data_IF_158640275304
#
_entry.id   IF_158640275304
#
_cell.length_a   1.000
_cell.length_b   1.000
_cell.length_c   1.000
_cell.angle_alpha   90.00
_cell.angle_beta   90.00
_cell.angle_gamma   90.00
#
_symmetry.space_group_name_H-M   'P 1'
#
loop_
_entity.id
_entity.type
_entity.pdbx_description
1 polymer ?
#
# COMPACT_ATOMS: atom_id res chain seq x y z
N UNK A 1 -16.60 -7.13 37.84
CA UNK A 1 -16.99 -6.14 36.92
C UNK A 1 -16.58 -6.41 35.51
N UNK A 2 -17.87 -6.56 35.14
CA UNK A 2 -18.00 -7.43 33.33
C UNK A 2 -17.40 -6.51 32.37
N UNK A 3 -16.43 -6.74 32.06
CA UNK A 3 -15.85 -5.88 30.33
C UNK A 3 -16.78 -6.43 29.77
N UNK A 4 -17.42 -5.17 28.92
CA UNK A 4 -18.13 -5.11 27.97
C UNK A 4 -17.16 -5.44 26.87
N UNK A 5 -17.50 -6.13 25.44
CA UNK A 5 -17.00 -6.03 24.63
C UNK A 5 -17.51 -5.15 23.99
N UNK A 6 -16.42 -4.41 23.40
CA UNK A 6 -17.18 -3.12 22.42
C UNK A 6 -16.90 -3.76 21.26
N UNK A 7 -18.07 -4.27 20.07
CA UNK A 7 -17.72 -4.80 18.88
C UNK A 7 -16.97 -3.60 18.25
N UNK A 8 -16.13 -3.66 17.60
CA UNK A 8 -16.09 -2.95 16.90
C UNK A 8 -16.78 -1.76 15.41
N UNK A 9 -17.14 -0.62 15.68
CA UNK A 9 -17.62 -0.22 14.99
C UNK A 9 -17.76 -0.95 13.28
N UNK A 10 -18.25 -1.27 12.26
CA UNK A 10 -18.28 -1.53 11.07
C UNK A 10 -17.43 -0.37 10.36
N UNK A 11 -16.24 -0.42 9.94
CA UNK A 11 -16.25 0.30 9.66
C UNK A 11 -16.82 0.62 7.87
N UNK A 12 -17.38 1.81 8.38
CA UNK A 12 -18.26 1.93 6.64
C UNK A 12 -17.85 1.45 5.49
N UNK A 13 -18.57 0.61 4.96
CA UNK A 13 -18.23 0.25 3.29
C UNK A 13 -18.87 1.55 2.43
N UNK A 14 -18.33 1.84 1.05
CA UNK A 14 -18.65 2.10 0.46
C UNK A 14 -19.65 0.84 -0.82
N UNK A 15 -20.54 0.91 -1.39
CA UNK A 15 -21.20 -0.07 -1.90
C UNK A 15 -20.57 0.71 -3.27
N UNK A 16 -19.69 0.63 -4.41
CA UNK A 16 -19.95 1.36 -5.40
C UNK A 16 -20.35 0.89 -6.30
N UNK A 17 -21.02 1.11 -7.74
CA UNK A 17 -21.75 0.44 -8.91
C UNK A 17 -20.34 0.97 -9.71
N UNK A 18 -19.71 0.56 -10.02
CA UNK A 18 -18.75 1.33 -11.30
C UNK A 18 -18.85 1.81 -12.49
N UNK A 19 -18.63 2.80 -12.87
CA UNK A 19 -18.79 3.31 -14.25
C UNK A 19 -17.99 2.50 -15.38
N UNK A 20 -18.82 2.10 -16.43
CA UNK A 20 -17.70 1.12 -17.57
C UNK A 20 -16.84 2.27 -18.08
N UNK A 21 -15.83 1.69 -18.44
CA UNK A 21 -15.09 1.95 -19.33
C UNK A 21 -14.29 1.54 -20.17
N UNK A 22 -13.05 0.32 -20.71
CA UNK A 22 -13.04 -0.38 -21.54
C UNK A 22 -12.86 -1.36 -21.47
N UNK A 23 -12.77 -2.50 -22.02
CA UNK A 23 -12.28 -3.51 -21.85
C UNK A 23 -11.22 -4.30 -22.85
N UNK A 24 -10.16 -5.44 -21.43
CA UNK A 24 -8.85 -5.75 -22.29
C UNK A 24 -9.09 -7.35 -22.24
N UNK A 25 -8.99 -7.90 -23.46
CA UNK A 25 -9.03 -9.14 -23.45
C UNK A 25 -7.73 -9.77 -24.03
N UNK A 26 -7.79 -11.06 -23.23
CA UNK A 26 -6.44 -12.14 -23.41
C UNK A 26 -6.86 -13.14 -23.70
N UNK A 27 -6.89 -13.79 -25.15
CA UNK A 27 -7.26 -15.07 -25.74
C UNK A 27 -7.15 -16.62 -24.54
N UNK A 28 -5.59 -16.66 -24.62
CA UNK A 28 -5.27 -17.70 -23.82
C UNK A 28 -4.49 -17.48 -23.03
N UNK A 29 -5.18 -17.75 -21.52
CA UNK A 29 -5.04 -17.57 -20.27
C UNK A 29 -4.71 -19.08 -19.22
N UNK A 30 -4.09 -19.11 -19.16
CA UNK A 30 -4.09 -20.36 -18.15
C UNK A 30 -4.61 -20.18 -17.06
N UNK A 31 -5.60 -21.47 -16.21
CA UNK A 31 -6.15 -21.42 -15.26
C UNK A 31 -6.29 -22.72 -14.99
N UNK A 32 -5.27 -22.78 -13.46
CA UNK A 32 -5.15 -23.72 -13.01
C UNK A 32 -6.92 -24.54 -12.48
N UNK A 33 -6.96 -25.54 -13.45
CA UNK A 33 -8.24 -26.50 -13.38
C UNK A 33 -8.08 -27.49 -12.18
N UNK A 34 -9.05 -28.23 -11.79
CA UNK A 34 -9.26 -29.34 -10.70
C UNK A 34 -8.37 -30.41 -11.10
N UNK A 35 -8.35 -30.73 -12.47
CA UNK A 35 -8.00 -32.12 -13.06
C UNK A 35 -6.55 -31.95 -13.92
N UNK A 36 -6.92 -30.52 -14.58
CA UNK A 36 -6.13 -30.33 -15.82
C UNK A 36 -5.85 -28.65 -16.20
N UNK A 37 -4.72 -28.14 -16.63
CA UNK A 37 -4.71 -26.81 -16.84
C UNK A 37 -5.60 -26.22 -17.85
N UNK A 38 -6.81 -25.39 -17.73
CA UNK A 38 -7.72 -24.90 -18.86
C UNK A 38 -6.90 -23.91 -19.54
N UNK A 39 -6.97 -23.74 -20.82
CA UNK A 39 -6.89 -22.07 -21.70
C UNK A 39 -8.15 -21.71 -22.31
N UNK A 40 -8.15 -20.10 -20.69
CA UNK A 40 -9.93 -19.49 -21.15
C UNK A 40 -9.80 -18.09 -21.35
N UNK A 41 -11.00 -17.40 -22.33
CA UNK A 41 -10.30 -15.93 -22.35
C UNK A 41 -10.54 -15.34 -21.48
N UNK A 42 -9.75 -14.80 -20.88
CA UNK A 42 -10.00 -13.21 -19.69
C UNK A 42 -10.20 -11.92 -20.07
N UNK A 43 -11.09 -11.59 -19.88
CA UNK A 43 -12.02 -10.13 -20.02
C UNK A 43 -11.43 -9.29 -19.01
N UNK A 44 -10.85 -8.37 -18.46
CA UNK A 44 -10.32 -7.24 -18.22
C UNK A 44 -11.53 -5.88 -17.84
N UNK A 45 -12.51 -5.67 -17.04
CA UNK A 45 -13.18 -4.59 -17.80
C UNK A 45 -12.64 -3.12 -16.81
N UNK A 46 -12.22 -2.37 -17.61
CA UNK A 46 -11.67 -1.12 -16.72
C UNK A 46 -12.72 -0.01 -16.90
N UNK A 47 -12.93 -0.26 -15.12
CA UNK A 47 -14.04 0.79 -14.79
C UNK A 47 -13.64 1.77 -14.20
N UNK A 48 -14.09 2.80 -14.00
CA UNK A 48 -13.95 4.03 -13.08
C UNK A 48 -15.05 4.56 -11.81
N UNK A 49 -14.80 4.99 -10.87
CA UNK A 49 -15.49 5.65 -9.86
C UNK A 49 -15.06 7.04 -9.29
N UNK A 50 -15.53 7.81 -9.02
CA UNK A 50 -15.47 8.96 -7.72
C UNK A 50 -15.04 8.85 -6.76
N UNK A 51 -14.92 7.75 -6.13
CA UNK A 51 -15.42 7.80 -4.85
C UNK A 51 -13.90 6.71 -4.54
N UNK A 52 -13.13 6.09 -5.29
CA UNK A 52 -11.86 5.68 -5.25
C UNK A 52 -10.59 7.17 -5.20
N UNK A 53 -9.51 7.06 -4.09
CA UNK A 53 -8.66 8.57 -4.26
C UNK A 53 -7.41 8.84 -5.78
N UNK A 54 -7.73 9.61 -6.13
CA UNK A 54 -7.08 9.65 -7.48
C UNK A 54 -5.61 9.52 -7.40
N UNK A 55 -4.26 9.16 -8.02
CA UNK A 55 -3.09 9.32 -8.16
C UNK A 55 -2.95 10.34 -7.59
N UNK A 56 -1.78 10.54 -6.49
CA UNK A 56 -1.09 11.52 -5.87
C UNK A 56 -0.68 12.62 -6.38
N UNK A 57 -0.01 12.11 -7.09
CA UNK A 57 1.14 12.48 -8.05
C UNK A 57 0.33 12.74 -9.78
N UNK A 58 0.71 13.47 -10.40
CA UNK A 58 0.69 14.12 -11.58
C UNK A 58 1.57 13.48 -12.54
N UNK A 59 2.40 12.74 -12.79
CA UNK A 59 3.29 12.58 -13.35
C UNK A 59 3.14 13.05 -14.50
N UNK A 60 4.00 13.40 -15.43
CA UNK A 60 3.96 13.20 -17.32
C UNK A 60 4.52 11.84 -17.23
N UNK A 61 4.26 11.67 -18.85
CA UNK A 61 4.81 10.40 -19.42
C UNK A 61 5.99 10.47 -19.73
N UNK A 62 7.09 11.20 -19.93
CA UNK A 62 8.53 11.32 -19.35
C UNK A 62 8.92 11.20 -18.01
N UNK A 63 8.32 11.76 -17.27
CA UNK A 63 8.70 11.27 -16.17
C UNK A 63 8.39 10.01 -15.28
N UNK A 64 7.41 9.63 -16.15
CA UNK A 64 7.24 8.06 -15.65
C UNK A 64 7.96 7.12 -15.87
N UNK A 65 8.34 7.08 -17.30
CA UNK A 65 9.15 6.43 -17.93
C UNK A 65 10.62 6.64 -17.71
N UNK A 66 10.87 8.02 -16.97
CA UNK A 66 12.12 8.42 -16.25
C UNK A 66 12.42 7.21 -15.07
N UNK A 67 11.16 7.09 -14.28
CA UNK A 67 11.20 6.60 -13.36
C UNK A 67 11.40 5.31 -13.25
N UNK A 68 10.89 4.92 -13.97
CA UNK A 68 10.99 3.18 -15.16
C UNK A 68 12.31 2.90 -15.01
N UNK A 69 12.73 3.73 -16.30
CA UNK A 69 14.29 3.65 -16.42
C UNK A 69 15.43 3.58 -15.32
N UNK A 70 14.77 4.17 -14.22
CA UNK A 70 16.04 4.66 -12.94
C UNK A 70 15.72 3.17 -12.48
N UNK A 71 14.93 2.12 -12.32
CA UNK A 71 13.97 0.93 -11.34
C UNK A 71 13.73 1.31 -10.15
N UNK A 72 13.09 2.51 -9.79
CA UNK A 72 12.76 3.06 -8.43
C UNK A 72 11.20 4.17 -9.03
N UNK A 73 10.34 3.49 -9.37
CA UNK A 73 9.23 4.11 -9.36
C UNK A 73 8.15 4.29 -8.29
N UNK A 74 8.12 5.59 -8.22
CA UNK A 74 7.68 6.41 -7.21
C UNK A 74 5.87 6.67 -7.14
N UNK A 75 5.48 6.66 -8.57
CA UNK A 75 4.38 6.82 -9.13
C UNK A 75 3.18 5.79 -8.64
N UNK A 76 2.09 6.44 -7.69
CA UNK A 76 1.18 4.88 -7.61
C UNK A 76 -0.06 5.09 -8.24
N UNK A 77 -1.01 4.48 -8.38
CA UNK A 77 -2.16 4.35 -8.39
C UNK A 77 -3.05 3.69 -8.16
N UNK A 78 -3.82 4.34 -7.36
CA UNK A 78 -5.30 3.81 -6.33
C UNK A 78 -6.07 2.91 -7.55
N UNK A 79 -6.03 1.77 -7.28
CA UNK A 79 -6.74 0.56 -8.06
C UNK A 79 -7.63 0.06 -6.89
N UNK A 80 -8.44 -1.08 -7.67
CA UNK A 80 -9.51 -1.99 -6.70
C UNK A 80 -9.99 -3.44 -8.01
N UNK A 81 -9.39 -4.30 -7.94
CA UNK A 81 -9.42 -5.50 -8.50
C UNK A 81 -10.72 -6.27 -7.96
N UNK A 82 -11.59 -6.54 -8.66
CA UNK A 82 -12.89 -7.25 -8.23
C UNK A 82 -12.28 -8.74 -8.06
N UNK A 83 -13.73 -9.21 -7.85
CA UNK A 83 -13.99 -11.14 -8.04
C UNK A 83 -13.66 -11.19 -9.34
N UNK A 84 -13.49 -12.81 -9.67
CA UNK A 84 -13.47 -13.46 -11.16
C UNK A 84 -15.12 -13.53 -11.09
N UNK A 85 -15.69 -13.46 -12.07
CA UNK A 85 -16.38 -13.78 -12.50
C UNK A 85 -16.41 -14.85 -13.69
N UNK A 86 -17.98 -15.55 -14.10
CA UNK A 86 -17.74 -16.36 -14.99
C UNK A 86 -18.75 -15.91 -16.31
N UNK A 87 -18.55 -15.22 -17.31
CA UNK A 87 -19.15 -14.91 -18.28
C UNK A 87 -18.96 -15.91 -19.65
N UNK A 88 -19.99 -15.92 -20.58
CA UNK A 88 -20.31 -16.67 -21.46
C UNK A 88 -19.45 -15.31 -22.75
N UNK A 89 -18.78 -15.92 -23.58
CA UNK A 89 -18.76 -15.12 -24.75
C UNK A 89 -19.89 -14.77 -25.46
N UNK A 90 -19.34 -14.24 -26.79
CA UNK A 90 -20.41 -14.15 -28.20
C UNK A 90 -20.09 -15.81 -28.96
N UNK A 91 -19.25 -16.48 -28.56
CA UNK A 91 -19.07 -18.40 -29.35
C UNK A 91 -19.62 -19.15 -27.65
N UNK A 92 -20.23 -18.58 -26.87
CA UNK A 92 -20.94 -19.47 -26.06
C UNK A 92 -19.65 -20.41 -25.52
N UNK A 93 -18.76 -19.83 -25.09
CA UNK A 93 -17.55 -20.21 -24.17
C UNK A 93 -17.25 -19.81 -22.92
N UNK A 94 -17.37 -20.11 -21.84
CA UNK A 94 -17.15 -19.92 -20.62
C UNK A 94 -15.97 -19.17 -20.55
N UNK A 95 -15.72 -17.45 -19.86
CA UNK A 95 -14.39 -16.83 -20.24
C UNK A 95 -14.55 -16.43 -18.60
N UNK A 96 -13.24 -15.67 -18.19
CA UNK A 96 -13.02 -15.51 -17.18
C UNK A 96 -13.31 -13.57 -17.07
N UNK A 97 -14.01 -12.99 -16.37
CA UNK A 97 -14.41 -11.82 -16.08
C UNK A 97 -13.52 -11.10 -14.57
N UNK A 98 -12.75 -9.94 -14.71
CA UNK A 98 -12.18 -9.47 -13.64
C UNK A 98 -12.77 -7.58 -13.98
N UNK A 99 -13.51 -7.25 -12.92
CA UNK A 99 -13.87 -5.74 -12.83
C UNK A 99 -12.11 -5.38 -12.42
N UNK A 100 -12.09 -4.16 -12.67
CA UNK A 100 -10.61 -3.16 -12.39
C UNK A 100 -11.07 -2.02 -12.17
N UNK A 101 -11.12 -1.24 -11.21
CA UNK A 101 -11.70 0.11 -10.70
C UNK A 101 -10.80 0.95 -10.59
N UNK A 102 -10.77 2.71 -11.42
CA UNK A 102 -9.62 3.62 -10.67
C UNK A 102 -10.21 4.46 -10.43
N UNK A 103 -10.14 5.66 -10.39
CA UNK A 103 -10.56 6.56 -10.25
C UNK A 103 -11.26 7.54 -11.42
N UNK A 104 -12.45 7.95 -11.07
CA UNK A 104 -12.93 8.78 -12.20
C UNK A 104 -11.98 10.00 -13.17
N UNK A 105 -11.49 10.93 -11.97
CA UNK A 105 -10.45 11.31 -12.58
C UNK A 105 -9.34 11.31 -13.34
N UNK A 106 -8.63 10.55 -12.93
CA UNK A 106 -7.42 9.82 -13.53
C UNK A 106 -8.20 9.06 -14.64
N UNK A 107 -9.19 8.22 -14.66
CA UNK A 107 -9.83 7.82 -16.21
C UNK A 107 -9.92 8.83 -17.37
N UNK A 108 -10.93 9.66 -16.97
CA UNK A 108 -10.78 10.85 -18.26
C UNK A 108 -9.66 11.64 -18.35
N UNK A 109 -8.75 11.62 -17.43
CA UNK A 109 -7.61 12.34 -18.01
C UNK A 109 -6.68 11.70 -18.82
N UNK A 110 -6.41 10.48 -18.37
CA UNK A 110 -5.09 9.25 -18.83
C UNK A 110 -5.61 8.16 -19.49
N UNK A 111 -7.11 7.56 -19.41
CA UNK A 111 -7.22 6.84 -20.00
C UNK A 111 -8.23 6.83 -21.23
N UNK A 112 -9.22 7.74 -20.93
CA UNK A 112 -10.44 8.05 -21.76
C UNK A 112 -10.32 7.93 -23.36
N UNK A 113 -9.04 8.94 -23.66
CA UNK A 113 -8.66 9.24 -24.84
C UNK A 113 -7.90 7.96 -25.85
N UNK A 114 -7.97 7.35 -26.37
CA UNK A 114 -7.94 6.44 -27.50
C UNK A 114 -6.37 6.23 -28.04
N UNK A 115 -5.91 7.82 -27.97
CA UNK A 115 -4.51 7.58 -28.19
C UNK A 115 -3.64 7.81 -26.89
N UNK A 116 -3.58 7.74 -25.92
CA UNK A 116 -2.87 7.56 -24.97
C UNK A 116 -2.78 6.04 -24.76
N UNK A 117 -1.49 5.43 -25.06
CA UNK A 117 -1.74 4.37 -25.14
C UNK A 117 -0.73 4.13 -24.24
N UNK A 118 0.22 4.84 -23.37
CA UNK A 118 1.42 4.82 -23.02
C UNK A 118 0.52 4.45 -21.33
N UNK A 119 -0.21 5.38 -20.72
CA UNK A 119 -0.84 5.08 -19.47
C UNK A 119 -2.01 3.81 -19.44
N UNK A 120 -2.40 3.65 -20.56
CA UNK A 120 -3.69 2.28 -21.06
C UNK A 120 -2.46 1.19 -20.81
N UNK A 121 -1.18 1.37 -21.02
CA UNK A 121 -0.42 -0.59 -20.92
C UNK A 121 0.74 0.00 -19.58
N UNK A 122 0.49 1.38 -18.62
CA UNK A 122 1.17 0.94 -17.67
C UNK A 122 0.04 0.56 -16.60
N UNK A 123 -0.99 1.47 -17.10
CA UNK A 123 -2.27 0.48 -15.95
C UNK A 123 -2.49 -0.88 -16.20
N UNK A 124 -2.35 -1.77 -17.83
CA UNK A 124 -2.00 -3.08 -17.81
C UNK A 124 -1.06 -4.12 -16.86
N UNK A 125 0.18 -3.25 -17.06
CA UNK A 125 1.57 -3.64 -16.41
C UNK A 125 0.88 -3.91 -14.53
N UNK A 126 0.46 -2.44 -14.32
CA UNK A 126 -0.02 -2.78 -12.98
C UNK A 126 -0.87 -3.96 -12.20
N UNK A 127 -1.98 -3.98 -13.03
CA UNK A 127 -3.56 -4.78 -12.57
C UNK A 127 -3.13 -6.04 -12.91
N UNK A 128 -1.62 -6.22 -14.18
CA UNK A 128 -1.82 -7.47 -14.52
C UNK A 128 -0.87 -8.33 -12.98
N UNK A 129 -0.41 -7.57 -12.68
CA UNK A 129 0.53 -8.16 -11.32
C UNK A 129 -0.58 -8.10 -10.43
N UNK A 130 -1.53 -7.23 -9.98
CA UNK A 130 -2.41 -7.34 -8.68
C UNK A 130 -3.73 -8.54 -9.36
N UNK A 131 -3.70 -8.77 -10.23
CA UNK A 131 -4.39 -9.91 -10.18
C UNK A 131 -3.69 -10.80 -10.22
N UNK A 132 -2.11 -11.38 -10.72
CA UNK A 132 -1.53 -12.35 -10.30
C UNK A 132 -1.61 -12.51 -8.83
N UNK A 133 -0.90 -11.75 -8.06
CA UNK A 133 -0.91 -11.29 -6.65
C UNK A 133 -2.68 -12.22 -5.75
N UNK A 134 -4.08 -11.04 -6.24
CA UNK A 134 -5.46 -11.84 -5.72
C UNK A 134 -5.37 -13.42 -6.59
N UNK A 135 -5.28 -13.29 -7.54
CA UNK A 135 -6.22 -14.59 -8.27
C UNK A 135 -5.10 -15.56 -8.76
N UNK A 136 -3.94 -15.25 -8.47
CA UNK A 136 -2.81 -16.55 -9.14
C UNK A 136 -3.27 -16.33 -10.68
N UNK A 137 -3.31 -15.47 -11.22
CA UNK A 137 -3.76 -15.68 -12.71
C UNK A 137 -2.82 -14.85 -13.28
N UNK A 138 -1.88 -15.54 -14.32
CA UNK A 138 -0.97 -14.63 -14.92
C UNK A 138 -1.46 -14.70 -16.25
N UNK A 139 -1.25 -13.12 -15.95
CA UNK A 139 -2.07 -12.44 -17.71
C UNK A 139 -0.36 -11.62 -18.12
N UNK A 140 -0.10 -11.55 -19.59
CA UNK A 140 0.43 -11.18 -20.30
C UNK A 140 1.02 -9.87 -20.47
N UNK A 141 1.15 -8.42 -19.97
CA UNK A 141 0.83 -7.46 -20.21
C UNK A 141 1.05 -6.89 -21.63
N UNK A 142 1.67 -7.93 -22.57
CA UNK A 142 2.03 -7.33 -23.64
C UNK A 142 0.70 -7.64 -25.05
N UNK A 143 0.41 -8.67 -24.43
CA UNK A 143 -1.10 -9.28 -25.15
C UNK A 143 -2.42 -8.71 -25.37
N UNK A 144 -2.70 -7.95 -24.33
CA UNK A 144 -3.72 -7.36 -23.91
C UNK A 144 -4.58 -6.84 -25.48
N UNK A 145 -5.66 -7.52 -25.48
CA UNK A 145 -6.57 -6.80 -27.10
C UNK A 145 -7.62 -6.16 -26.38
N UNK A 146 -7.56 -4.56 -26.19
CA UNK A 146 -8.39 -3.79 -26.14
C UNK A 146 -9.70 -3.37 -26.64
N UNK A 147 -10.83 -3.70 -26.68
CA UNK A 147 -12.13 -4.25 -27.71
C UNK A 147 -12.32 -2.24 -27.48
N UNK A 148 -12.79 -1.79 -29.05
CA UNK A 148 -12.83 -1.18 -29.25
C UNK A 148 -14.50 -0.76 -29.58
N UNK A 149 -15.35 -2.15 -29.26
CA UNK A 149 -16.53 -1.07 -29.64
C UNK A 149 -17.17 -2.22 -28.50
N UNK A 150 -16.76 -2.28 -27.09
CA UNK A 150 -17.34 -2.28 -25.83
C UNK A 150 -16.55 -1.89 -24.86
N UNK A 151 -17.60 -1.68 -23.80
CA UNK A 151 -17.20 -0.42 -22.80
C UNK A 151 -17.31 -1.44 -21.24
N UNK A 152 -17.81 -2.49 -21.94
CA UNK A 152 -18.13 -3.53 -20.71
C UNK A 152 -18.28 -5.02 -21.29
N UNK A 153 -17.96 -6.09 -20.37
CA UNK A 153 -18.42 -8.15 -20.56
C UNK A 153 -18.80 -8.23 -19.64
N UNK A 154 -19.91 -8.62 -19.80
CA UNK A 154 -20.85 -9.15 -18.41
C UNK A 154 -21.77 -7.59 -17.81
N UNK A 155 -22.34 -7.97 -16.52
CA UNK A 155 -22.75 -7.42 -15.70
C UNK A 155 -21.54 -6.38 -14.72
N UNK A 156 -21.40 -5.65 -14.52
CA UNK A 156 -20.51 -4.68 -13.22
C UNK A 156 -21.09 -5.02 -12.02
N UNK A 157 -20.20 -5.95 -11.29
CA UNK A 157 -20.25 -6.00 -9.97
C UNK A 157 -20.46 -4.80 -8.92
N UNK A 158 -21.33 -4.53 -7.96
CA UNK A 158 -20.49 -3.94 -6.86
C UNK A 158 -19.76 -4.06 -6.35
N UNK A 159 -18.45 -3.50 -6.23
CA UNK A 159 -17.39 -3.21 -5.06
C UNK A 159 -17.66 -3.01 -4.13
N UNK A 160 -17.03 -3.46 -3.07
CA UNK A 160 -17.35 -3.07 -1.65
C UNK A 160 -15.64 -1.92 -1.06
N UNK A 161 -15.51 -1.07 -1.46
CA UNK A 161 -14.31 0.01 -0.81
C UNK A 161 -14.50 0.32 0.52
N UNK A 162 -13.54 -0.07 1.35
CA UNK A 162 -13.58 0.66 2.70
C UNK A 162 -13.60 2.05 2.45
N UNK A 163 -14.34 2.81 3.24
CA UNK A 163 -14.38 4.44 3.33
C UNK A 163 -12.66 4.20 4.38
N UNK A 164 -11.53 5.48 3.89
CA UNK A 164 -11.27 5.94 4.91
C UNK A 164 -11.96 6.62 5.74
N UNK A 165 -11.65 6.60 7.53
CA UNK A 165 -12.13 7.43 8.51
C UNK A 165 -11.49 8.79 7.92
N UNK A 166 -13.20 9.34 8.22
CA UNK A 166 -13.24 10.64 7.73
C UNK A 166 -12.90 11.81 8.91
N UNK A 167 -12.70 10.97 10.04
CA UNK A 167 -11.51 11.44 11.21
C UNK A 167 -10.88 10.50 11.74
N UNK A 168 -9.31 11.22 11.53
CA UNK A 168 -8.72 10.57 12.32
C UNK A 168 -8.79 10.70 13.83
N UNK A 169 -9.34 9.87 14.41
CA UNK A 169 -9.64 10.58 15.84
C UNK A 169 -8.53 10.93 17.21
N UNK A 170 -7.59 10.86 16.43
CA UNK A 170 -6.28 11.71 16.88
C UNK A 170 -6.30 12.90 15.89
N UNK A 171 -6.65 14.05 15.79
CA UNK A 171 -6.29 15.29 15.40
C UNK A 171 -6.27 16.21 16.53
N UNK A 172 -6.67 16.35 18.38
CA UNK A 172 -6.61 16.95 19.13
C UNK A 172 -4.73 17.09 19.43
N UNK A 173 -4.06 15.73 19.16
CA UNK A 173 -2.84 15.95 19.64
C UNK A 173 -1.98 16.58 18.32
N UNK A 174 -2.44 16.29 17.12
CA UNK A 174 -1.47 16.83 15.82
C UNK A 174 -1.34 18.63 15.74
N UNK A 175 -2.21 19.34 16.50
CA UNK A 175 -2.63 20.82 16.51
C UNK A 175 -1.38 21.35 17.31
N UNK A 176 -1.33 20.46 18.65
CA UNK A 176 -0.98 20.93 19.97
C UNK A 176 0.21 20.98 19.05
N UNK A 177 1.43 19.45 19.11
CA UNK A 177 2.25 19.14 18.71
C UNK A 177 2.85 20.03 17.22
N UNK A 178 2.14 20.10 16.53
CA UNK A 178 2.51 21.26 14.91
C UNK A 178 2.64 22.58 15.63
N UNK A 179 2.32 23.16 16.76
CA UNK A 179 2.65 24.05 17.11
C UNK A 179 3.76 24.31 18.16
N UNK A 180 4.47 23.33 18.86
CA UNK A 180 5.27 22.99 19.81
C UNK A 180 6.18 22.84 18.48
N UNK A 181 6.01 21.59 17.78
CA UNK A 181 7.12 21.83 16.76
C UNK A 181 7.61 22.96 15.96
N UNK A 182 6.88 23.89 15.53
CA UNK A 182 7.00 25.03 15.39
C UNK A 182 7.98 26.41 15.99
N UNK A 183 7.76 26.22 17.04
CA UNK A 183 8.30 26.69 18.34
C UNK A 183 9.74 26.34 18.54
N UNK A 184 9.71 24.97 18.39
CA UNK A 184 11.21 24.23 18.94
C UNK A 184 12.04 24.29 17.43
N UNK A 185 11.37 24.19 16.15
CA UNK A 185 12.41 24.82 15.19
C UNK A 185 12.81 25.87 14.91
N UNK A 186 12.10 26.79 15.36
CA UNK A 186 12.61 27.83 15.62
C UNK A 186 14.02 28.63 16.60
N UNK A 187 14.07 27.55 17.43
CA UNK A 187 15.00 27.55 18.34
C UNK A 187 16.19 26.80 18.33
N UNK A 188 16.23 26.25 17.36
CA UNK A 188 17.48 25.21 16.97
C UNK A 188 18.26 26.01 15.73
N UNK A 189 18.66 26.72 15.59
CA UNK A 189 19.37 27.64 14.39
C UNK A 189 21.03 27.13 14.78
N UNK A 190 21.60 26.16 14.57
CA UNK A 190 22.92 26.27 14.86
C UNK A 190 23.42 24.75 14.87
N UNK A 191 23.38 23.71 13.72
CA UNK A 191 24.37 22.93 13.57
C UNK A 191 24.18 21.81 13.01
N UNK A 192 23.66 21.69 11.52
CA UNK A 192 23.62 20.53 10.78
C UNK A 192 23.60 19.87 9.31
N UNK A 193 24.44 20.81 9.15
CA UNK A 193 25.06 20.48 7.64
C UNK A 193 25.56 18.81 7.42
N UNK A 194 25.56 17.91 8.54
CA UNK A 194 26.13 16.76 8.49
C UNK A 194 24.91 16.12 8.29
N UNK A 195 23.76 16.10 9.05
CA UNK A 195 22.95 15.27 9.59
C UNK A 195 21.38 14.92 8.19
N UNK A 196 21.05 15.86 7.54
CA UNK A 196 20.43 16.57 6.14
C UNK A 196 21.27 15.25 4.80
N UNK A 197 22.47 15.55 4.77
CA UNK A 197 22.80 14.33 3.74
C UNK A 197 22.98 12.82 4.10
N UNK A 198 22.36 12.26 5.10
CA UNK A 198 21.99 11.17 5.37
C UNK A 198 20.06 10.68 5.40
N UNK A 199 20.06 11.79 5.33
CA UNK A 199 17.90 11.74 5.48
C UNK A 199 17.59 11.47 4.15
N UNK A 200 18.40 12.35 2.60
CA UNK A 200 18.05 12.00 1.57
C UNK A 200 18.58 10.39 1.12
N UNK A 201 19.44 10.04 1.51
CA UNK A 201 19.94 8.76 0.70
C UNK A 201 19.37 7.34 0.87
N UNK A 202 18.53 7.74 1.85
CA UNK A 202 17.32 6.24 2.29
C UNK A 202 16.21 6.51 3.05
N UNK A 203 15.52 7.90 2.08
CA UNK A 203 14.15 7.90 2.30
C UNK A 203 13.38 7.89 3.22
N UNK A 204 14.09 7.71 4.87
CA UNK A 204 13.27 7.43 6.06
C UNK A 204 13.32 8.50 6.49
N UNK A 205 11.94 9.42 6.70
CA UNK A 205 11.47 10.44 7.40
C UNK A 205 12.09 10.20 8.80
N UNK A 206 12.90 11.09 9.14
CA UNK A 206 13.19 10.46 10.75
C UNK A 206 12.50 10.24 11.99
N UNK A 207 12.11 9.20 12.81
CA UNK A 207 11.07 8.59 13.78
C UNK A 207 11.77 9.65 15.45
N UNK A 208 11.56 10.39 15.76
CA UNK A 208 11.67 10.43 17.00
C UNK A 208 11.93 9.44 18.36
N UNK A 209 12.90 9.80 18.91
CA UNK A 209 13.31 8.51 19.82
C UNK A 209 13.48 7.31 19.46
N UNK A 210 13.91 7.25 17.80
CA UNK A 210 14.34 6.14 16.98
C UNK A 210 15.62 6.22 16.64
N UNK A 211 17.05 4.92 16.36
CA UNK A 211 17.87 4.98 15.73
C UNK A 211 18.32 3.84 15.40
N UNK A 212 18.21 3.79 13.97
CA UNK A 212 18.36 2.36 13.22
C UNK A 212 20.00 2.45 12.91
N UNK A 213 20.46 0.97 12.77
CA UNK A 213 22.05 1.03 12.69
C UNK A 213 21.82 -0.46 11.66
N UNK A 214 22.59 -0.50 10.49
CA UNK A 214 23.13 -1.71 9.94
C UNK A 214 24.64 -2.44 10.67
N UNK A 215 24.52 -3.14 11.06
CA UNK A 215 25.69 -3.88 11.57
C UNK A 215 26.30 -5.21 10.33
N UNK A 216 27.53 -5.48 9.92
CA UNK A 216 28.06 -6.01 9.27
C UNK A 216 27.36 -6.59 7.52
N UNK A 217 26.57 -5.46 7.34
CA UNK A 217 25.72 -5.36 5.86
C UNK A 217 24.33 -6.33 5.85
N UNK A 218 24.05 -7.22 7.05
CA UNK A 218 23.17 -7.88 7.22
C UNK A 218 22.18 -8.05 8.16
N UNK A 219 23.10 -7.24 9.55
CA UNK A 219 21.99 -7.16 10.30
C UNK A 219 21.34 -5.74 10.97
N UNK A 220 20.12 -5.74 11.27
CA UNK A 220 19.62 -4.16 11.39
C UNK A 220 19.19 -3.91 12.76
N UNK A 221 19.83 -3.13 13.19
CA UNK A 221 19.46 -2.91 14.97
C UNK A 221 18.34 -1.38 15.36
N UNK A 222 17.60 -1.72 15.41
CA UNK A 222 16.37 -0.65 15.92
C UNK A 222 16.57 -0.26 17.69
N UNK A 223 16.87 0.78 18.05
CA UNK A 223 16.54 1.41 19.16
C UNK A 223 15.61 2.37 19.15
N UNK A 224 14.21 2.34 20.39
CA UNK A 224 13.41 2.71 20.46
C UNK A 224 13.35 3.65 21.87
N UNK A 225 13.16 5.31 22.05
CA UNK A 225 13.09 5.18 23.41
C UNK A 225 11.47 5.45 23.47
N UNK A 226 11.17 4.52 24.62
CA UNK A 226 9.93 4.50 24.89
C UNK A 226 9.61 5.33 26.51
N UNK A 227 8.65 6.28 25.52
CA UNK A 227 8.37 7.15 26.54
C UNK A 227 6.80 7.63 25.72
N UNK A 228 5.88 8.46 27.07
CA UNK A 228 4.53 8.73 26.50
C UNK A 228 4.48 10.02 27.16
N UNK A 229 4.17 11.26 26.92
CA UNK A 229 4.05 12.40 27.02
C UNK A 229 5.26 13.10 28.12
N UNK A 230 6.35 12.91 27.40
CA UNK A 230 7.63 12.90 28.19
C UNK A 230 7.27 12.13 29.48
N UNK A 231 6.87 11.24 30.03
CA UNK A 231 7.33 10.09 30.83
C UNK A 231 7.81 8.65 30.55
N UNK A 232 8.65 8.35 31.36
CA UNK A 232 9.73 6.93 30.72
C UNK A 232 8.96 5.69 30.71
N UNK A 233 8.30 4.71 29.93
CA UNK A 233 7.82 3.47 30.66
C UNK A 233 9.09 2.64 31.34
N UNK A 234 8.77 2.59 32.55
CA UNK A 234 9.48 1.86 33.52
C UNK A 234 9.15 0.14 33.55
N UNK A 235 8.16 -0.47 32.95
CA UNK A 235 7.17 -1.75 32.98
C UNK A 235 7.20 -1.96 31.21
N UNK A 236 8.39 -2.89 31.26
CA UNK A 236 8.42 -3.37 29.59
C UNK A 236 7.28 -4.12 29.27
N UNK A 237 7.19 -4.68 30.40
CA UNK A 237 5.34 -6.14 30.31
C UNK A 237 4.23 -5.25 29.90
N UNK A 238 3.95 -3.83 29.28
CA UNK A 238 3.04 -2.74 29.07
C UNK A 238 3.59 -2.57 27.21
N UNK A 239 4.60 -3.08 26.71
CA UNK A 239 5.02 -2.99 25.26
C UNK A 239 4.99 -4.22 25.04
N UNK A 240 4.21 -4.41 23.74
CA UNK A 240 3.95 -5.36 22.97
C UNK A 240 4.70 -5.25 21.44
N UNK A 241 5.47 -5.98 20.66
CA UNK A 241 6.52 -5.52 19.70
C UNK A 241 5.85 -6.61 18.82
N UNK A 242 5.53 -5.90 17.16
CA UNK A 242 4.76 -7.06 16.19
C UNK A 242 5.74 -6.03 15.44
N UNK A 243 6.88 -7.65 14.66
CA UNK A 243 7.49 -7.55 13.19
C UNK A 243 6.62 -8.11 12.29
N UNK A 244 7.00 -7.19 11.37
CA UNK A 244 6.90 -8.24 9.76
C UNK A 244 7.99 -7.80 9.19
N UNK A 245 8.42 -8.58 7.46
CA UNK A 245 9.33 -8.31 7.12
C UNK A 245 9.43 -6.73 6.55
N UNK A 246 8.75 -5.69 6.65
CA UNK A 246 8.17 -4.37 5.83
C UNK A 246 8.17 -3.66 6.99
N UNK A 247 8.04 -3.70 8.46
CA UNK A 247 7.57 -2.82 9.67
C UNK A 247 7.69 -3.28 10.51
N UNK A 248 8.14 -2.55 12.12
CA UNK A 248 7.76 -2.39 13.12
C UNK A 248 6.82 -1.61 13.77
N UNK A 249 6.12 -2.06 15.04
CA UNK A 249 4.97 -2.01 15.98
C UNK A 249 5.27 -2.44 16.92
N UNK A 250 5.38 -1.39 17.39
CA UNK A 250 5.57 -0.90 19.46
C UNK A 250 4.30 -0.76 19.70
N UNK A 251 3.46 -1.74 20.27
CA UNK A 251 2.27 -0.83 21.65
C UNK A 251 2.12 -1.10 22.70
N UNK A 252 1.77 0.07 23.67
CA UNK A 252 1.17 0.04 24.73
C UNK A 252 0.20 -0.46 24.96
N UNK A 253 0.18 -1.21 26.01
CA UNK A 253 -1.53 -1.69 27.00
C UNK A 253 -2.30 -2.27 25.95
N UNK A 254 -1.83 -2.93 24.52
CA UNK A 254 -2.36 -3.11 23.80
C UNK A 254 -3.45 -2.53 23.08
N UNK A 255 -3.48 -1.36 22.94
CA UNK A 255 -4.52 -0.27 22.45
C UNK A 255 -3.88 1.03 21.95
N UNK A 256 -2.26 1.67 22.58
CA UNK A 256 -1.87 2.66 22.76
C UNK A 256 -0.78 2.36 21.07
N UNK A 257 -0.42 3.06 20.07
CA UNK A 257 1.16 3.07 19.42
C UNK A 257 2.46 3.94 19.75
N UNK A 258 3.16 3.09 20.35
CA UNK A 258 4.36 4.06 20.13
C UNK A 258 5.30 4.11 19.33
N UNK A 259 5.50 2.90 18.42
CA UNK A 259 6.14 3.52 17.32
C UNK A 259 5.10 2.54 15.75
N UNK A 260 4.97 3.47 15.40
CA UNK A 260 4.73 2.59 13.98
C UNK A 260 5.21 2.79 12.66
N UNK A 261 6.27 1.98 12.08
CA UNK A 261 7.56 2.63 10.96
C UNK A 261 7.37 1.64 9.84
N UNK A 262 7.44 1.75 8.18
CA UNK A 262 7.99 0.71 7.67
C UNK A 262 9.53 0.79 7.85
N UNK A 263 10.08 -0.45 7.89
CA UNK A 263 11.63 -0.81 7.63
C UNK A 263 12.34 -0.63 6.69
N UNK A 264 13.89 -0.12 6.01
CA UNK A 264 14.31 0.23 4.80
C UNK A 264 15.33 -0.89 4.60
N UNK A 265 14.78 -1.86 4.92
CA UNK A 265 15.01 -3.46 4.50
C UNK A 265 13.60 -4.61 4.74
N UNK A 266 13.62 -5.78 4.19
CA UNK A 266 13.14 -6.90 4.43
C UNK A 266 13.78 -7.45 5.45
N UNK A 267 13.44 -7.47 6.49
CA UNK A 267 14.05 -8.45 7.45
C UNK A 267 13.22 -9.69 7.99
N UNK A 268 13.98 -10.32 8.34
CA UNK A 268 13.48 -12.03 8.47
C UNK A 268 13.04 -11.82 10.00
N UNK A 269 11.37 -11.48 10.11
CA UNK A 269 11.00 -12.09 12.04
C UNK A 269 11.04 -13.11 13.07
N UNK A 270 11.72 -13.89 12.22
CA UNK A 270 12.31 -15.63 13.04
C UNK A 270 13.49 -15.08 13.68
N UNK A 271 14.60 -14.33 12.77
CA UNK A 271 15.71 -14.25 13.38
C UNK A 271 15.55 -12.67 13.94
N UNK A 272 14.60 -12.21 14.85
CA UNK A 272 14.83 -11.24 15.00
C UNK A 272 14.47 -11.25 16.87
N UNK A 273 15.42 -10.38 17.85
CA UNK A 273 15.79 -10.65 19.04
C UNK A 273 15.73 -9.09 19.64
N UNK A 274 14.29 -9.36 21.16
CA UNK A 274 14.33 -8.17 21.42
C UNK A 274 14.86 -7.82 22.91
N UNK A 275 15.63 -6.64 23.67
CA UNK A 275 15.93 -6.65 24.71
C UNK A 275 14.95 -4.74 25.20
N UNK A 276 14.89 -4.36 26.50
CA UNK A 276 14.51 -3.62 27.18
C UNK A 276 15.85 -3.30 27.73
N UNK A 277 16.16 -2.02 27.91
CA UNK A 277 17.06 -1.16 28.89
C UNK A 277 16.41 -0.70 29.69
N UNK A 278 16.43 -0.86 31.14
CA UNK A 278 15.81 -0.25 31.88
C UNK A 278 16.42 1.42 32.28
N UNK A 279 17.95 1.55 31.97
CA UNK A 279 18.48 2.69 32.72
C UNK A 279 17.87 3.65 31.63
N UNK A 280 17.86 3.52 30.14
CA UNK A 280 17.47 4.43 29.02
C UNK A 280 16.23 4.31 28.52
N UNK A 281 15.90 3.26 29.12
CA UNK A 281 14.17 3.16 29.01
C UNK A 281 13.78 3.20 27.29
N UNK A 282 14.76 2.10 26.32
CA UNK A 282 14.62 1.78 25.12
C UNK A 282 14.44 0.73 25.31
N UNK A 283 13.64 0.05 24.17
CA UNK A 283 13.45 -0.84 23.21
C UNK A 283 14.84 -1.39 21.86
N UNK A 284 15.58 -2.08 22.09
CA UNK A 284 16.54 -2.36 21.24
C UNK A 284 15.93 -4.00 20.54
N UNK A 285 15.80 -3.32 19.19
CA UNK A 285 15.33 -4.87 17.97
C UNK A 285 16.67 -5.00 16.88
N UNK A 286 16.75 -6.21 17.07
CA UNK A 286 17.49 -6.55 16.25
C UNK A 286 17.38 -8.00 15.50
N UNK A 287 17.54 -7.85 14.16
CA UNK A 287 16.49 -8.79 12.92
C UNK A 287 17.56 -8.84 11.96
N UNK A 288 18.22 -9.60 10.99
CA UNK A 288 18.61 -10.03 9.84
C UNK A 288 17.42 -9.86 9.08
N UNK A 289 18.60 -9.32 8.20
CA UNK A 289 18.07 -8.69 6.41
C UNK A 289 17.68 -9.94 5.41
N UNK A 290 16.86 -9.95 5.19
CA UNK A 290 16.40 -10.76 3.70
C UNK A 290 17.07 -10.02 2.41
N UNK A 291 18.34 -10.73 1.93
CA UNK A 291 18.91 -10.08 0.95
C UNK A 291 18.16 -10.68 -0.09
#
# INVERSE_FOLDING_TARGET
>A
MDLKIEKKEEAETWLIKPLPGYVCKWKDVKINGIVNDEYRKCFVNVCHCEQLPPPIDDFDQDEIAAQLDAGNPSFRIPMSVGEIDCVKDHSDENSIKIDVLVNSTFYKKRLASPNDAFFRHLLCLIFCDLVKDRHSIDLDPLKPIVLRNRVSVGELEVQKIHKKPEKQIVEEMYQEDKVRMEKEEKKQVGNDDVAEMKNEMFGLKHIDGTRIRLFDGDRLEISMRCELNGEPIKDPRRLELQLNPTRCLVTLDKSRSLYDFGLPFHINPSTAKSKFNHEKFTLVVSANILL
#
